data_IF_501245662053
#
_entry.id   IF_501245662053
#
_cell.length_a   1.000
_cell.length_b   1.000
_cell.length_c   1.000
_cell.angle_alpha   90.00
_cell.angle_beta   90.00
_cell.angle_gamma   90.00
#
_symmetry.space_group_name_H-M   'P 1'
#
loop_
_entity.id
_entity.type
_entity.pdbx_description
1 polymer ?
#
# COMPACT_ATOMS: atom_id res chain seq x y z
N UNK A 1 -9.89 -5.13 26.02
CA UNK A 1 -8.34 -4.28 25.26
C UNK A 1 -9.04 -4.01 23.97
N UNK A 2 -8.50 -3.00 23.05
CA UNK A 2 -9.04 -2.80 21.69
C UNK A 2 -9.51 -3.25 21.46
N UNK A 3 -9.88 -3.00 20.58
CA UNK A 3 -10.38 -4.32 18.66
C UNK A 3 -9.57 -3.45 17.84
N UNK A 4 -9.54 -3.98 16.84
CA UNK A 4 -9.08 -3.56 15.65
C UNK A 4 -9.87 -2.53 14.81
N UNK A 5 -11.10 -2.41 15.04
CA UNK A 5 -11.80 -1.50 15.01
C UNK A 5 -11.77 -0.53 15.22
N UNK A 6 -11.45 -0.36 16.68
CA UNK A 6 -11.01 1.15 17.95
C UNK A 6 -9.78 1.79 17.37
N UNK A 7 -9.08 0.41 16.82
CA UNK A 7 -7.51 1.05 16.16
C UNK A 7 -7.52 1.63 15.12
N UNK A 8 -8.00 0.81 13.82
CA UNK A 8 -8.38 1.41 12.57
C UNK A 8 -8.97 3.14 12.66
N UNK A 9 -10.31 3.30 13.35
CA UNK A 9 -10.76 4.00 13.43
C UNK A 9 -9.47 5.59 14.24
N UNK A 10 -8.63 5.30 14.67
CA UNK A 10 -7.46 5.65 15.24
C UNK A 10 -6.31 6.62 14.06
N UNK A 11 -5.83 7.58 14.33
CA UNK A 11 -4.99 7.90 13.50
C UNK A 11 -3.72 7.52 13.66
N UNK A 12 -2.63 6.95 13.49
CA UNK A 12 -1.00 6.98 13.63
C UNK A 12 -1.02 8.19 14.50
N UNK A 13 -0.16 7.91 16.05
CA UNK A 13 0.30 9.02 16.64
C UNK A 13 1.69 9.35 17.03
N UNK A 14 2.27 8.61 16.37
CA UNK A 14 4.28 8.29 16.51
C UNK A 14 3.93 9.58 15.89
N UNK A 15 5.54 10.34 16.42
CA UNK A 15 6.07 11.56 15.48
C UNK A 15 6.94 11.04 14.59
N UNK A 16 6.37 11.63 13.39
CA UNK A 16 7.04 11.68 11.70
C UNK A 16 8.05 12.89 12.13
N UNK A 17 9.02 12.40 11.39
CA UNK A 17 10.27 13.44 10.82
C UNK A 17 10.54 13.48 9.02
N UNK A 18 9.96 13.55 8.28
CA UNK A 18 9.78 13.72 6.85
C UNK A 18 11.22 14.65 6.59
N UNK A 19 12.46 14.29 6.03
CA UNK A 19 13.21 14.33 5.60
C UNK A 19 13.29 15.26 4.40
N UNK A 20 12.12 14.72 3.20
CA UNK A 20 11.96 15.88 2.11
C UNK A 20 12.39 14.82 1.03
N UNK A 21 13.77 13.98 1.10
CA UNK A 21 14.16 13.04 0.19
C UNK A 21 13.44 12.69 -0.69
N UNK A 22 13.50 12.27 -1.86
CA UNK A 22 12.88 11.50 -3.20
C UNK A 22 13.84 11.09 -3.43
N UNK A 23 13.02 9.25 -4.01
CA UNK A 23 13.48 8.45 -4.46
C UNK A 23 13.39 8.74 -6.21
N UNK A 24 13.50 8.04 -7.08
CA UNK A 24 12.96 7.74 -8.52
C UNK A 24 12.71 6.30 -9.29
N UNK A 25 12.00 6.34 -9.95
CA UNK A 25 11.49 5.10 -10.77
C UNK A 25 12.54 5.09 -12.28
N UNK A 26 13.38 4.46 -12.21
CA UNK A 26 14.11 3.79 -13.07
C UNK A 26 14.38 2.78 -13.64
N UNK A 27 13.46 1.91 -13.18
CA UNK A 27 13.77 0.33 -13.18
C UNK A 27 13.84 -0.32 -14.69
N UNK A 28 14.92 -0.66 -15.25
CA UNK A 28 14.87 -0.63 -17.03
C UNK A 28 14.11 -1.52 -17.90
N UNK A 29 14.04 -2.72 -16.92
CA UNK A 29 12.61 -3.82 -17.64
C UNK A 29 11.14 -2.74 -17.60
N UNK A 30 10.52 -2.04 -16.68
CA UNK A 30 9.66 -1.37 -16.73
C UNK A 30 9.23 -0.59 -18.03
N UNK A 31 10.33 -0.48 -18.78
CA UNK A 31 10.37 0.42 -20.01
C UNK A 31 9.24 -0.41 -21.08
N UNK A 32 9.01 -1.75 -20.89
CA UNK A 32 8.66 -2.17 -22.01
C UNK A 32 7.13 -2.16 -21.96
N UNK A 33 6.42 -1.77 -20.47
CA UNK A 33 5.23 -1.84 -20.73
C UNK A 33 4.36 -0.48 -20.60
N UNK A 34 3.23 -0.29 -20.66
CA UNK A 34 2.85 1.04 -21.84
C UNK A 34 1.96 1.78 -20.20
N UNK A 35 2.46 3.57 -20.30
CA UNK A 35 1.91 3.77 -18.71
C UNK A 35 0.45 3.31 -18.72
N UNK A 36 0.18 3.47 -17.46
CA UNK A 36 -1.08 3.78 -16.97
C UNK A 36 -1.77 4.97 -17.51
N UNK A 37 -2.60 4.91 -18.18
CA UNK A 37 -3.12 6.70 -18.59
C UNK A 37 -5.08 6.62 -17.97
N UNK A 38 -5.39 6.26 -17.85
CA UNK A 38 -6.92 6.16 -17.23
C UNK A 38 -6.94 5.57 -15.63
N UNK A 39 -7.09 6.82 -14.79
CA UNK A 39 -6.97 6.23 -13.68
C UNK A 39 -8.00 7.28 -12.83
N UNK A 40 -9.05 6.36 -12.04
CA UNK A 40 -9.95 7.00 -11.39
C UNK A 40 -9.01 7.20 -9.62
N UNK A 41 -9.13 8.31 -9.45
CA UNK A 41 -8.25 9.13 -8.58
C UNK A 41 -9.37 9.06 -7.12
N UNK A 42 -9.85 8.27 -6.02
CA UNK A 42 -10.76 8.71 -5.51
C UNK A 42 -10.49 9.41 -3.68
N UNK A 43 -9.56 9.97 -3.93
CA UNK A 43 -8.63 11.11 -3.15
C UNK A 43 -8.61 12.54 -3.77
N UNK A 44 -9.04 13.44 -2.66
CA UNK A 44 -8.57 14.93 -3.30
C UNK A 44 -7.95 15.69 -2.12
N UNK A 45 -7.03 16.41 -2.38
CA UNK A 45 -6.30 17.38 -1.60
C UNK A 45 -7.07 19.21 -1.89
N UNK A 46 -7.95 19.51 -1.29
CA UNK A 46 -8.81 20.76 -1.34
C UNK A 46 -8.63 22.04 0.47
N UNK A 47 -8.15 23.23 -0.15
CA UNK A 47 -7.60 23.45 1.07
C UNK A 47 -7.20 23.07 1.99
N UNK A 48 -5.82 22.28 1.74
CA UNK A 48 -5.01 21.67 2.83
C UNK A 48 -5.73 20.28 3.60
N UNK A 49 -6.57 20.12 3.20
CA UNK A 49 -7.72 19.04 3.74
C UNK A 49 -7.80 18.17 2.60
N UNK A 50 -7.29 16.78 3.37
CA UNK A 50 -7.58 15.48 2.12
C UNK A 50 -9.20 15.22 2.35
N UNK A 51 -9.57 14.97 1.24
CA UNK A 51 -11.20 13.82 1.04
C UNK A 51 -10.53 12.77 0.04
N UNK A 52 -11.61 11.63 0.78
CA UNK A 52 -10.99 10.50 0.14
C UNK A 52 -12.81 9.94 0.09
N UNK A 53 -13.24 9.28 -1.13
CA UNK A 53 -14.55 8.62 -1.43
C UNK A 53 -14.02 7.37 -1.63
N UNK A 54 -14.07 6.49 -0.72
CA UNK A 54 -13.62 4.78 -1.05
C UNK A 54 -14.86 4.10 -0.73
N UNK A 55 -16.08 4.62 -0.30
CA UNK A 55 -17.20 3.73 -0.67
C UNK A 55 -17.57 3.36 -2.19
N UNK A 56 -17.65 4.48 -2.91
CA UNK A 56 -17.28 4.19 -4.31
C UNK A 56 -16.54 3.23 -5.10
N UNK A 57 -15.20 2.99 -4.15
CA UNK A 57 -13.77 2.19 -4.64
C UNK A 57 -14.35 1.27 -4.24
N UNK A 58 -14.63 0.98 -3.34
CA UNK A 58 -14.14 -0.57 -2.13
C UNK A 58 -15.54 -1.17 -2.33
N UNK A 59 -15.61 -2.19 -2.15
CA UNK A 59 -16.87 -3.59 -1.63
C UNK A 59 -17.37 -2.66 -0.11
N UNK A 60 -19.08 -2.79 0.13
CA UNK A 60 -18.90 -2.20 1.45
C UNK A 60 -19.07 -3.51 2.60
N UNK A 61 -18.89 -3.27 3.99
CA UNK A 61 -18.43 -4.18 4.58
C UNK A 61 -19.59 -5.51 4.65
N UNK A 62 -18.96 -6.61 5.00
CA UNK A 62 -19.68 -7.86 4.86
C UNK A 62 -19.99 -8.12 6.41
N UNK A 63 -20.99 -9.32 6.68
CA UNK A 63 -20.91 -9.57 7.56
C UNK A 63 -19.84 -10.13 8.62
N UNK A 64 -19.12 -10.83 7.68
CA UNK A 64 -17.63 -11.67 8.36
C UNK A 64 -16.67 -10.64 8.53
N UNK A 65 -16.61 -9.24 8.18
CA UNK A 65 -16.20 -8.11 8.52
C UNK A 65 -16.27 -7.66 9.91
N UNK A 66 -17.53 -7.77 10.37
CA UNK A 66 -17.79 -7.85 11.58
C UNK A 66 -16.98 -8.46 12.47
N UNK A 67 -16.55 -9.93 12.14
CA UNK A 67 -15.89 -11.07 13.04
C UNK A 67 -14.20 -10.03 13.15
N UNK A 68 -13.51 -9.90 11.73
CA UNK A 68 -12.00 -9.44 11.85
C UNK A 68 -12.10 -8.10 12.29
N UNK A 69 -12.92 -7.45 12.57
CA UNK A 69 -13.32 -6.11 13.14
C UNK A 69 -13.18 -6.05 14.75
N UNK A 70 -13.90 -6.72 14.96
CA UNK A 70 -14.30 -6.98 16.87
C UNK A 70 -12.68 -7.77 17.68
N UNK A 71 -11.73 -8.19 16.47
CA UNK A 71 -10.70 -9.20 17.08
C UNK A 71 -9.94 -7.92 17.68
N UNK A 72 -9.40 -8.77 19.14
CA UNK A 72 -8.69 -8.08 19.87
C UNK A 72 -7.25 -7.56 19.04
N UNK A 73 -7.08 -6.59 19.51
CA UNK A 73 -5.55 -5.61 19.12
C UNK A 73 -4.67 -5.07 20.04
N UNK A 74 -3.64 -5.08 19.55
CA UNK A 74 -2.60 -4.52 20.10
C UNK A 74 -1.65 -2.92 19.07
N UNK A 75 -2.20 -1.84 20.20
CA UNK A 75 -1.89 -0.78 19.20
C UNK A 75 -0.17 -0.31 19.04
N UNK A 76 0.49 -0.23 17.95
CA UNK A 76 1.62 0.15 18.05
C UNK A 76 2.69 0.74 18.89
N UNK A 77 3.90 0.68 20.08
CA UNK A 77 4.48 1.18 20.41
C UNK A 77 4.54 2.35 20.18
N UNK A 78 5.09 3.26 21.17
CA UNK A 78 5.71 4.45 21.07
C UNK A 78 6.80 4.93 20.50
N UNK A 79 6.97 5.64 19.40
CA UNK A 79 8.34 5.82 18.81
C UNK A 79 8.27 7.03 17.92
N UNK A 80 9.61 7.46 17.77
CA UNK A 80 9.87 8.12 16.55
C UNK A 80 10.34 7.59 15.49
N UNK A 81 10.11 8.24 14.36
CA UNK A 81 9.84 7.83 13.02
C UNK A 81 11.09 9.09 12.00
N UNK A 82 12.22 8.55 11.52
CA UNK A 82 12.70 9.87 10.53
C UNK A 82 12.81 8.73 9.58
N UNK A 83 11.75 9.32 8.78
CA UNK A 83 11.58 8.35 6.71
C UNK A 83 13.24 9.30 5.82
N UNK A 84 14.15 8.66 6.18
CA UNK A 84 15.67 8.96 5.03
C UNK A 84 15.61 8.33 3.87
N UNK A 85 15.07 6.78 3.99
CA UNK A 85 15.09 6.02 2.84
C UNK A 85 13.88 5.30 2.40
N UNK A 86 13.31 4.71 1.98
CA UNK A 86 11.86 3.76 1.08
C UNK A 86 11.58 2.44 2.22
N UNK A 87 13.28 2.46 2.64
CA UNK A 87 12.86 1.15 4.15
C UNK A 87 12.43 1.64 5.04
N UNK A 88 12.75 2.42 5.34
CA UNK A 88 12.11 3.92 6.70
C UNK A 88 10.56 4.12 6.56
N UNK A 89 10.41 4.70 5.25
CA UNK A 89 8.86 4.46 5.13
C UNK A 89 8.09 2.95 4.82
N UNK A 90 8.30 2.02 4.97
CA UNK A 90 8.21 1.11 4.69
C UNK A 90 7.60 0.34 6.19
N UNK A 91 8.86 0.56 6.88
CA UNK A 91 9.25 0.02 8.06
C UNK A 91 7.78 0.66 9.27
N UNK A 92 7.97 2.00 8.72
CA UNK A 92 6.75 2.94 9.28
C UNK A 92 5.50 2.48 9.11
N UNK A 93 5.03 1.96 7.46
CA UNK A 93 3.92 1.99 7.21
C UNK A 93 3.33 0.74 7.60
N UNK A 94 4.11 -0.19 7.86
CA UNK A 94 4.07 -1.86 8.05
C UNK A 94 3.77 -2.00 9.38
N UNK A 95 4.74 -0.94 10.23
CA UNK A 95 4.65 -1.09 12.15
C UNK A 95 3.05 -0.06 12.25
N UNK A 96 2.48 1.05 11.74
CA UNK A 96 1.56 1.82 12.26
C UNK A 96 0.49 1.90 11.39
N UNK A 97 0.36 0.97 10.76
CA UNK A 97 -0.90 0.59 9.58
C UNK A 97 -0.76 -0.80 9.31
N UNK A 98 -0.05 -1.31 8.68
CA UNK A 98 -0.30 -2.69 8.09
C UNK A 98 -0.29 -4.20 9.99
N UNK A 99 0.35 -3.67 10.95
CA UNK A 99 0.29 -4.39 12.03
C UNK A 99 -1.17 -4.57 12.62
N UNK A 100 -1.85 -3.58 12.31
CA UNK A 100 -3.33 -2.94 12.91
C UNK A 100 -4.21 -3.47 12.27
N UNK A 101 -3.94 -3.94 11.25
CA UNK A 101 -5.27 -4.14 9.90
C UNK A 101 -4.84 -5.59 9.95
N UNK A 102 -3.54 -6.03 9.82
CA UNK A 102 -3.45 -8.03 9.68
C UNK A 102 -3.69 -8.58 11.08
N UNK A 103 -3.98 -7.46 12.48
CA UNK A 103 -4.83 -8.47 13.04
C UNK A 103 -6.14 -8.33 13.33
N UNK A 104 -7.03 -8.03 11.94
CA UNK A 104 -8.39 -8.12 11.55
C UNK A 104 -8.25 -9.46 10.81
N UNK A 105 -7.07 -9.94 10.38
CA UNK A 105 -6.83 -10.96 9.59
C UNK A 105 -6.15 -12.19 10.04
N UNK A 106 -5.72 -12.66 11.20
CA UNK A 106 -4.63 -13.37 12.27
C UNK A 106 -5.71 -14.72 11.88
N UNK A 107 -6.80 -14.87 11.63
CA UNK A 107 -7.35 -16.32 11.64
C UNK A 107 -8.86 -16.53 10.24
N UNK A 108 -9.50 -15.41 9.94
CA UNK A 108 -10.69 -15.57 9.29
C UNK A 108 -10.00 -14.68 7.76
N UNK A 109 -9.76 -15.02 6.94
CA UNK A 109 -8.67 -16.24 7.10
C UNK A 109 -7.62 -15.69 7.04
N UNK A 110 -6.42 -16.75 7.99
CA UNK A 110 -5.43 -16.55 8.26
C UNK A 110 -4.62 -15.69 7.00
N UNK A 111 -4.06 -14.41 7.11
CA UNK A 111 -3.38 -13.54 5.88
C UNK A 111 -1.72 -13.97 6.53
N UNK A 112 -1.19 -13.84 5.44
CA UNK A 112 0.81 -13.58 5.97
C UNK A 112 1.24 -12.82 4.71
N UNK A 113 1.84 -11.91 5.51
CA UNK A 113 2.71 -10.93 4.56
C UNK A 113 4.18 -11.67 4.34
N UNK A 114 4.87 -10.85 3.52
CA UNK A 114 6.22 -11.14 3.18
C UNK A 114 6.39 -9.94 2.67
N UNK A 115 7.91 -9.67 3.58
CA UNK A 115 8.49 -8.75 2.69
C UNK A 115 9.47 -8.67 1.28
N UNK A 116 10.09 -8.20 0.62
CA UNK A 116 10.87 -8.15 -0.35
C UNK A 116 11.18 -9.76 -1.06
N UNK A 117 10.02 -9.81 -1.14
CA UNK A 117 9.71 -11.48 -1.98
C UNK A 117 9.41 -11.33 -3.45
N UNK A 118 9.65 -13.05 -4.41
CA UNK A 118 9.34 -12.61 -5.56
C UNK A 118 7.32 -12.37 -5.53
N UNK A 119 6.70 -12.13 -6.36
CA UNK A 119 5.32 -11.97 -7.20
C UNK A 119 5.15 -13.53 -6.83
N UNK A 120 3.62 -13.87 -6.16
CA UNK A 120 3.05 -15.39 -5.96
C UNK A 120 2.47 -15.39 -7.07
N UNK A 121 3.39 -15.34 -7.82
CA UNK A 121 2.50 -15.76 -9.82
C UNK A 121 2.91 -17.16 -10.30
N UNK A 122 2.64 -17.64 -11.23
CA UNK A 122 3.06 -18.99 -12.21
C UNK A 122 4.30 -18.08 -13.32
N UNK A 123 4.43 -16.91 -13.35
CA UNK A 123 5.42 -16.15 -14.16
C UNK A 123 6.39 -16.01 -13.88
N UNK A 124 7.53 -16.05 -14.15
CA UNK A 124 8.25 -15.90 -14.07
C UNK A 124 8.78 -14.69 -13.99
N UNK A 125 8.68 -13.64 -13.11
CA UNK A 125 9.28 -12.27 -12.80
C UNK A 125 10.56 -12.33 -11.87
N UNK A 126 11.38 -11.83 -12.02
CA UNK A 126 12.94 -11.54 -11.75
C UNK A 126 12.44 -10.54 -10.89
N UNK A 127 12.07 -9.49 -10.36
CA UNK A 127 11.80 -8.52 -9.63
C UNK A 127 11.20 -8.72 -8.67
N UNK A 128 11.92 -8.52 -7.19
CA UNK A 128 10.90 -8.22 -5.86
C UNK A 128 10.01 -7.41 -5.82
N UNK A 129 8.62 -7.27 -5.13
CA UNK A 129 8.18 -6.95 -5.00
C UNK A 129 8.61 -6.62 -3.02
N UNK A 130 7.87 -5.07 -2.54
CA UNK A 130 8.77 -4.78 -1.36
C UNK A 130 7.47 -4.99 -0.45
N UNK A 131 6.38 -5.67 -0.54
CA UNK A 131 5.40 -6.12 0.06
C UNK A 131 4.23 -7.33 -0.92
N UNK A 132 4.59 -8.25 0.26
CA UNK A 132 2.89 -8.83 -0.73
C UNK A 132 1.96 -9.76 0.46
N UNK A 133 0.72 -9.85 0.28
CA UNK A 133 -0.24 -10.67 1.15
C UNK A 133 -0.70 -11.41 0.35
N UNK A 134 -1.03 -12.63 1.16
CA UNK A 134 -1.56 -14.04 0.78
C UNK A 134 -2.63 -14.52 1.50
N UNK A 135 -2.96 -15.10 1.42
CA UNK A 135 -3.88 -16.73 2.44
C UNK A 135 -3.75 -17.50 1.48
N UNK A 136 -3.75 -18.51 2.08
CA UNK A 136 -4.31 -19.92 1.90
C UNK A 136 -5.02 -20.59 1.73
N UNK A 137 -5.19 -21.35 0.85
CA UNK A 137 -7.05 -22.01 0.29
C UNK A 137 -6.32 -23.14 -0.41
N UNK A 138 -6.63 -24.26 0.46
CA UNK A 138 -6.96 -25.52 -0.41
C UNK A 138 -5.04 -26.09 -0.78
N UNK A 139 -4.22 -25.50 0.32
CA UNK A 139 -2.96 -25.94 0.16
C UNK A 139 -2.23 -24.73 -0.47
N UNK A 140 -2.78 -24.10 -1.51
CA UNK A 140 -2.70 -23.38 -2.33
C UNK A 140 -2.22 -21.97 -1.71
N UNK A 141 -1.15 -21.11 -2.05
CA UNK A 141 -1.10 -19.71 -1.55
C UNK A 141 -1.20 -18.60 -2.45
N UNK A 142 -2.44 -17.75 -2.23
CA UNK A 142 -2.78 -17.24 -3.47
C UNK A 142 -2.47 -15.49 -3.10
N UNK A 143 -2.19 -15.10 -3.53
CA UNK A 143 -2.06 -13.33 -3.01
C UNK A 143 -3.42 -12.58 -2.89
N UNK A 144 -3.22 -12.14 -2.42
CA UNK A 144 -4.42 -10.94 -1.86
C UNK A 144 -4.13 -9.37 -2.19
N UNK A 145 -2.80 -8.93 -1.98
CA UNK A 145 -2.27 -7.49 -2.57
C UNK A 145 -0.99 -7.45 -2.70
N UNK A 146 0.12 -6.86 -3.24
CA UNK A 146 1.04 -6.46 -3.68
C UNK A 146 1.28 -4.69 -2.89
N UNK A 147 2.26 -4.47 -2.59
CA UNK A 147 2.88 -3.44 -1.68
C UNK A 147 3.99 -2.59 -2.88
N UNK A 148 4.35 -1.30 -3.34
CA UNK A 148 5.68 -0.75 -3.46
C UNK A 148 5.62 0.18 -2.70
N UNK A 149 6.67 0.91 -2.24
CA UNK A 149 6.85 1.66 -1.54
C UNK A 149 7.49 2.99 -2.48
N UNK A 150 7.42 3.90 -2.85
CA UNK A 150 7.96 5.32 -3.19
C UNK A 150 8.21 6.06 -2.02
N UNK A 151 8.90 7.47 -2.37
CA UNK A 151 9.39 8.33 -1.05
C UNK A 151 9.14 9.60 -2.02
N UNK A 152 8.18 10.38 -1.48
CA UNK A 152 8.32 11.21 -2.45
C UNK A 152 8.32 11.93 -3.58
N UNK A 153 7.63 11.02 -4.34
CA UNK A 153 7.58 10.55 -6.06
C UNK A 153 6.60 11.35 -6.81
N UNK A 154 5.47 10.87 -6.09
CA UNK A 154 4.12 11.12 -6.63
C UNK A 154 3.66 12.19 -6.76
N UNK A 155 3.15 12.98 -8.18
CA UNK A 155 2.51 14.02 -8.25
C UNK A 155 1.30 14.21 -8.23
N UNK A 156 0.71 14.51 -7.37
CA UNK A 156 -0.68 14.27 -6.83
C UNK A 156 -1.53 14.73 -8.02
N UNK A 157 -1.02 16.11 -8.68
CA UNK A 157 -2.28 16.74 -9.71
C UNK A 157 -2.26 15.82 -11.08
N UNK A 158 -0.66 15.55 -11.40
CA UNK A 158 -0.61 14.62 -12.76
C UNK A 158 -1.19 13.72 -12.44
N UNK A 159 -1.35 12.79 -11.46
CA UNK A 159 -2.42 11.50 -11.18
C UNK A 159 -3.61 12.08 -11.80
N UNK A 160 -4.53 12.56 -10.71
CA UNK A 160 -5.92 12.80 -10.87
C UNK A 160 -6.26 13.71 -12.38
N UNK A 161 -5.53 14.32 -13.10
CA UNK A 161 -5.77 14.89 -14.16
C UNK A 161 -5.55 13.90 -15.14
N UNK A 162 -4.60 13.03 -15.11
CA UNK A 162 -4.77 11.51 -16.19
C UNK A 162 -3.33 11.98 -16.77
N UNK A 163 -2.66 13.42 -16.48
CA UNK A 163 -1.90 13.58 -17.16
C UNK A 163 -0.17 13.37 -16.26
N UNK A 164 -0.19 12.07 -16.13
CA UNK A 164 0.87 11.35 -15.17
C UNK A 164 1.56 10.38 -16.56
N UNK A 165 1.24 10.29 -17.69
CA UNK A 165 1.80 9.75 -18.97
C UNK A 165 2.71 10.87 -19.52
N UNK A 166 2.34 12.10 -19.18
CA UNK A 166 3.10 13.35 -19.94
C UNK A 166 4.45 13.59 -19.62
N UNK A 167 4.70 13.43 -18.02
CA UNK A 167 5.80 13.52 -17.62
C UNK A 167 6.88 12.85 -17.34
N UNK A 168 7.51 12.51 -17.51
CA UNK A 168 8.70 11.57 -17.80
C UNK A 168 8.81 11.08 -16.45
N UNK A 169 9.42 11.52 -15.56
CA UNK A 169 9.07 10.87 -14.18
C UNK A 169 7.96 10.01 -13.66
N UNK A 170 6.94 10.27 -14.07
CA UNK A 170 5.98 9.44 -13.56
C UNK A 170 5.56 9.20 -14.32
N UNK A 171 5.75 8.53 -16.03
CA UNK A 171 5.93 8.00 -16.88
C UNK A 171 6.43 6.96 -16.37
N UNK A 172 7.73 6.71 -15.89
CA UNK A 172 8.43 5.62 -15.09
C UNK A 172 7.82 5.39 -14.04
N UNK A 173 7.36 5.84 -13.44
CA UNK A 173 6.42 5.29 -11.86
C UNK A 173 5.42 4.26 -12.79
N UNK A 174 4.83 5.25 -13.63
CA UNK A 174 3.55 4.35 -13.90
C UNK A 174 4.09 3.39 -14.90
N UNK A 175 4.71 3.24 -15.24
CA UNK A 175 5.29 1.52 -16.13
C UNK A 175 5.70 0.79 -14.87
N UNK A 176 6.25 1.29 -14.06
CA UNK A 176 7.08 0.31 -12.79
C UNK A 176 5.42 -0.47 -12.42
N UNK A 177 4.54 0.22 -12.07
CA UNK A 177 3.65 -0.20 -11.08
C UNK A 177 2.84 -0.97 -12.33
N UNK A 178 2.37 -0.27 -13.45
CA UNK A 178 1.84 -1.66 -14.22
C UNK A 178 2.79 -2.59 -14.92
N UNK A 179 3.89 -2.72 -15.06
CA UNK A 179 4.63 -4.18 -14.57
C UNK A 179 4.48 -4.89 -13.84
N UNK A 180 3.98 -4.47 -12.40
CA UNK A 180 3.76 -4.99 -11.25
C UNK A 180 2.86 -5.61 -10.77
N UNK A 181 1.58 -5.22 -11.94
CA UNK A 181 0.53 -5.83 -11.99
C UNK A 181 0.21 -6.91 -12.81
N UNK A 182 1.11 -7.58 -14.03
CA UNK A 182 0.87 -7.92 -14.98
C UNK A 182 1.64 -9.33 -14.76
#
# INVERSE_FOLDING_TARGET
MPTVHDLILQHPTNIISNTGYQTASEKHWARVYHPISNIICHTRVHRGRTYADFERALLPLYDDDTIRLNHEAVPPNNRHWRLETEADCENWFNTEIVNVVLAAWFSNPAMTQSSHTKPLTDQNISENIDITFSIKIDNRRLPIAIGEIKRNLLDPDAWREGRAAELSHQRKLSQELRGLLL
#
